data_IF_771893637993
#
_entry.id   IF_771893637993
#
_cell.length_a   1.000
_cell.length_b   1.000
_cell.length_c   1.000
_cell.angle_alpha   90.00
_cell.angle_beta   90.00
_cell.angle_gamma   90.00
#
_symmetry.space_group_name_H-M   'P 1'
#
loop_
_entity.id
_entity.type
_entity.pdbx_description
1 polymer ?
#
# COMPACT_ATOMS: atom_id res chain seq x y z
N UNK A 1 -26.18 32.08 77.87
CA UNK A 1 -27.73 30.43 77.96
C UNK A 1 -26.87 29.63 78.67
N UNK A 2 -27.42 29.35 79.84
CA UNK A 2 -27.43 27.80 80.60
C UNK A 2 -26.14 27.73 80.80
N UNK A 3 -25.36 28.33 81.97
CA UNK A 3 -24.45 27.40 82.62
C UNK A 3 -25.15 25.96 83.63
N UNK A 4 -24.35 25.03 82.79
CA UNK A 4 -24.72 23.47 83.64
C UNK A 4 -24.38 23.63 85.05
N UNK A 5 -24.76 23.51 86.00
CA UNK A 5 -24.75 23.73 87.39
C UNK A 5 -23.98 21.83 87.47
N UNK A 6 -22.89 21.88 88.73
CA UNK A 6 -22.52 20.90 89.61
C UNK A 6 -23.16 19.86 89.78
N UNK A 7 -23.14 18.50 89.75
CA UNK A 7 -24.01 17.84 90.31
C UNK A 7 -23.74 17.20 91.93
N UNK A 8 -24.97 17.58 92.78
CA UNK A 8 -24.92 17.53 94.50
C UNK A 8 -24.28 16.19 95.02
N UNK A 9 -22.95 16.53 95.20
CA UNK A 9 -22.14 15.18 96.39
C UNK A 9 -23.78 14.42 97.01
N UNK A 10 -23.61 13.36 96.71
CA UNK A 10 -24.36 12.84 97.68
C UNK A 10 -23.39 12.74 99.26
N UNK A 11 -23.44 12.38 100.24
CA UNK A 11 -22.87 12.25 101.30
C UNK A 11 -21.66 11.07 101.22
N UNK A 12 -20.74 11.20 101.21
CA UNK A 12 -19.37 10.09 100.98
C UNK A 12 -19.54 8.85 102.05
N UNK A 13 -20.60 7.96 101.79
CA UNK A 13 -20.13 6.39 102.72
C UNK A 13 -18.67 6.33 102.56
N UNK A 14 -18.13 6.18 102.90
CA UNK A 14 -16.57 5.36 102.94
C UNK A 14 -17.14 4.44 103.68
N UNK A 15 -16.03 3.51 103.02
CA UNK A 15 -15.91 1.57 103.85
C UNK A 15 -15.77 1.95 105.38
N UNK A 16 -14.91 2.89 106.14
CA UNK A 16 -15.03 2.90 107.46
C UNK A 16 -16.49 3.60 108.11
N UNK A 17 -17.00 4.56 107.04
CA UNK A 17 -18.23 4.76 107.88
C UNK A 17 -19.30 4.11 107.77
N UNK A 18 -19.64 2.75 106.98
CA UNK A 18 -20.47 1.98 106.89
C UNK A 18 -19.92 0.73 107.89
N UNK A 19 -18.22 0.48 108.48
CA UNK A 19 -18.04 -0.91 109.14
C UNK A 19 -18.18 -0.21 110.54
N UNK A 20 -18.22 1.17 111.03
CA UNK A 20 -18.70 2.10 112.47
C UNK A 20 -19.78 1.85 112.23
N UNK A 21 -21.04 2.06 111.15
CA UNK A 21 -22.41 1.55 111.32
C UNK A 21 -22.49 0.03 111.80
N UNK A 22 -22.41 -0.77 110.99
CA UNK A 22 -22.29 -2.47 111.22
C UNK A 22 -21.75 -2.68 112.75
N UNK A 23 -20.66 -2.49 112.46
CA UNK A 23 -20.27 -2.58 114.08
C UNK A 23 -21.62 -1.99 115.54
N UNK A 24 -21.82 -0.59 115.11
CA UNK A 24 -23.16 -0.39 116.25
C UNK A 24 -24.09 -1.22 116.35
N UNK A 25 -24.98 -1.95 114.54
CA UNK A 25 -25.49 -2.56 114.68
C UNK A 25 -25.56 -4.14 114.95
N UNK A 26 -23.72 -4.22 115.61
CA UNK A 26 -23.93 -5.61 115.57
C UNK A 26 -23.38 -5.63 116.97
N UNK A 27 -23.35 -4.29 118.42
CA UNK A 27 -23.59 -4.17 119.50
C UNK A 27 -24.80 -3.97 119.87
N UNK A 28 -25.88 -3.92 119.05
CA UNK A 28 -27.20 -3.70 119.19
C UNK A 28 -27.75 -5.31 119.63
N UNK A 29 -27.18 -6.09 118.19
CA UNK A 29 -28.00 -7.11 118.19
C UNK A 29 -27.24 -8.62 118.96
N UNK A 30 -26.13 -8.34 119.66
CA UNK A 30 -25.20 -8.92 120.36
C UNK A 30 -24.54 -10.06 119.68
N UNK A 31 -24.25 -9.78 118.61
CA UNK A 31 -23.43 -10.53 117.97
C UNK A 31 -22.02 -11.04 118.33
N UNK A 32 -21.35 -12.35 118.24
CA UNK A 32 -20.56 -12.94 119.06
C UNK A 32 -19.14 -12.53 118.21
N UNK A 33 -17.97 -12.11 118.53
CA UNK A 33 -16.56 -11.99 117.95
C UNK A 33 -16.21 -12.26 116.97
N UNK A 34 -16.77 -13.89 116.91
CA UNK A 34 -16.50 -15.34 116.30
C UNK A 34 -16.67 -14.62 114.98
N UNK A 35 -18.26 -14.75 114.98
CA UNK A 35 -19.22 -14.38 113.43
C UNK A 35 -19.04 -12.76 113.24
N UNK A 36 -18.27 -11.53 114.10
CA UNK A 36 -18.54 -10.78 113.29
C UNK A 36 -16.91 -10.38 113.00
N UNK A 37 -16.11 -11.13 113.35
CA UNK A 37 -14.53 -11.64 112.59
C UNK A 37 -14.87 -12.27 111.16
N UNK A 38 -15.73 -13.56 111.11
CA UNK A 38 -16.09 -14.11 110.02
C UNK A 38 -16.97 -13.40 108.91
N UNK A 39 -17.54 -12.41 109.03
CA UNK A 39 -18.70 -12.03 108.75
C UNK A 39 -17.61 -10.30 107.96
N UNK A 40 -16.74 -9.56 108.76
CA UNK A 40 -15.31 -9.42 108.20
C UNK A 40 -14.54 -9.56 107.37
N UNK A 41 -13.72 -10.71 107.70
CA UNK A 41 -13.15 -11.87 106.36
C UNK A 41 -13.56 -11.84 104.98
N UNK A 42 -15.01 -12.06 105.25
CA UNK A 42 -15.91 -12.20 103.83
C UNK A 42 -15.90 -10.77 103.36
N UNK A 43 -16.26 -9.18 103.66
CA UNK A 43 -16.48 -8.31 103.73
C UNK A 43 -14.67 -7.94 102.73
N UNK A 44 -13.89 -8.52 103.67
CA UNK A 44 -12.17 -8.60 102.86
C UNK A 44 -11.79 -8.98 102.24
N UNK A 45 -12.50 -10.15 101.66
CA UNK A 45 -12.37 -11.48 100.34
C UNK A 45 -13.03 -10.92 99.40
N UNK A 46 -14.41 -10.39 99.73
CA UNK A 46 -15.22 -9.36 98.85
C UNK A 46 -14.55 -8.23 98.17
N UNK A 47 -13.85 -8.00 99.13
CA UNK A 47 -13.56 -6.17 98.67
C UNK A 47 -12.29 -6.80 97.17
N UNK A 48 -11.44 -7.26 98.20
CA UNK A 48 -9.95 -8.08 97.34
C UNK A 48 -10.59 -8.65 95.93
N UNK A 49 -11.68 -9.52 96.18
CA UNK A 49 -12.22 -10.11 94.44
C UNK A 49 -12.82 -9.44 93.73
N UNK A 50 -13.40 -7.84 94.22
CA UNK A 50 -13.49 -6.86 93.17
C UNK A 50 -12.11 -6.07 92.70
N UNK A 51 -11.53 -5.56 93.39
CA UNK A 51 -10.19 -5.36 92.97
C UNK A 51 -9.48 -5.73 91.70
N UNK A 52 -9.17 -7.64 92.79
CA UNK A 52 -8.90 -8.09 91.30
C UNK A 52 -9.13 -8.10 89.88
N UNK A 53 -10.84 -8.77 90.76
CA UNK A 53 -11.40 -8.88 88.89
C UNK A 53 -11.16 -7.15 88.13
N UNK A 54 -11.10 -6.37 88.80
CA UNK A 54 -10.58 -4.58 88.35
C UNK A 54 -9.08 -4.84 87.88
N UNK A 55 -8.35 -5.19 88.32
CA UNK A 55 -6.49 -5.30 87.65
C UNK A 55 -6.36 -6.11 86.67
N UNK A 56 -7.65 -7.10 86.93
CA UNK A 56 -7.55 -7.97 85.61
C UNK A 56 -7.75 -7.64 84.66
N UNK A 57 -9.60 -7.11 84.71
CA UNK A 57 -9.94 -5.90 83.28
C UNK A 57 -8.99 -5.09 82.59
N UNK A 58 -8.42 -4.34 83.63
CA UNK A 58 -7.27 -3.49 83.27
C UNK A 58 -6.18 -3.89 82.63
N UNK A 59 -5.92 -5.07 82.90
CA UNK A 59 -4.52 -5.71 82.30
C UNK A 59 -4.87 -6.46 80.69
N UNK A 60 -5.72 -7.04 81.22
CA UNK A 60 -6.30 -7.52 79.37
C UNK A 60 -6.35 -6.60 78.70
N UNK A 61 -7.38 -4.80 79.02
CA UNK A 61 -7.75 -3.68 78.13
C UNK A 61 -5.89 -3.46 77.95
N UNK A 62 -5.06 -3.48 78.70
CA UNK A 62 -3.51 -3.05 78.60
C UNK A 62 -3.12 -4.19 77.39
N UNK A 63 -3.04 -5.07 77.45
CA UNK A 63 -2.95 -6.24 76.61
C UNK A 63 -3.54 -5.71 75.23
N UNK A 64 -4.61 -5.64 75.03
CA UNK A 64 -5.08 -5.36 74.06
C UNK A 64 -4.43 -4.11 72.67
N UNK A 65 -4.10 -2.80 73.93
CA UNK A 65 -3.93 -1.84 74.00
C UNK A 65 -2.29 -1.74 73.20
N UNK A 66 -1.71 -2.71 73.60
CA UNK A 66 -0.11 -3.09 73.48
C UNK A 66 -0.43 -3.47 71.97
N UNK A 67 -0.95 -4.30 71.80
CA UNK A 67 -1.31 -5.58 70.63
C UNK A 67 -1.61 -4.88 69.54
N UNK A 68 -2.81 -3.57 69.87
CA UNK A 68 -3.31 -2.63 68.47
C UNK A 68 -1.97 -1.80 68.40
N UNK A 69 -0.96 -1.67 69.20
CA UNK A 69 0.09 -0.88 69.26
C UNK A 69 0.95 -1.22 68.16
N UNK A 70 1.48 -2.93 68.27
CA UNK A 70 2.17 -3.58 67.11
C UNK A 70 1.72 -4.01 66.21
N UNK A 71 0.39 -3.57 66.23
CA UNK A 71 -0.27 -4.20 65.22
C UNK A 71 -0.14 -3.30 63.76
N UNK A 72 -0.14 -1.90 64.37
CA UNK A 72 -0.35 -0.66 64.28
C UNK A 72 1.35 -0.03 63.31
N UNK A 73 2.60 -0.85 64.38
CA UNK A 73 3.61 -0.75 63.69
C UNK A 73 3.85 -1.55 62.66
N UNK A 74 3.43 -2.82 63.07
CA UNK A 74 3.64 -3.72 61.84
C UNK A 74 2.92 -3.44 59.81
N UNK A 75 2.07 -2.82 60.61
CA UNK A 75 0.91 -2.41 59.05
C UNK A 75 1.95 -1.11 58.54
N UNK A 76 2.48 -0.32 59.52
CA UNK A 76 3.70 1.28 59.01
C UNK A 76 4.67 0.48 58.20
N UNK A 77 5.36 -0.71 59.03
CA UNK A 77 6.87 -1.03 58.28
C UNK A 77 6.23 -1.80 56.86
N UNK A 78 5.09 -2.48 56.72
CA UNK A 78 4.61 -3.33 55.84
C UNK A 78 3.76 -2.16 54.57
N UNK A 79 3.32 -0.75 55.13
CA UNK A 79 3.53 0.43 54.15
C UNK A 79 4.70 1.17 53.48
N UNK A 80 5.73 1.17 54.11
CA UNK A 80 6.57 2.27 54.22
C UNK A 80 7.90 0.59 53.52
N UNK A 81 8.05 -0.76 53.27
CA UNK A 81 8.46 -1.26 52.84
C UNK A 81 7.82 -1.49 51.10
N UNK A 82 6.44 -1.56 51.15
CA UNK A 82 5.72 -1.48 49.98
C UNK A 82 5.87 -0.54 48.91
N UNK A 83 6.08 0.97 49.06
CA UNK A 83 6.36 1.87 48.90
C UNK A 83 7.59 2.25 48.78
N UNK A 84 9.04 1.32 49.26
CA UNK A 84 10.05 1.86 49.10
C UNK A 84 10.83 3.06 49.85
N UNK A 85 10.09 3.47 50.97
CA UNK A 85 10.41 4.45 51.85
C UNK A 85 11.77 4.24 52.72
N UNK A 86 12.20 5.13 53.36
CA UNK A 86 13.15 4.72 54.30
C UNK A 86 12.59 5.07 55.60
N UNK A 87 13.04 4.36 56.28
CA UNK A 87 12.42 4.83 57.91
C UNK A 87 12.61 5.86 58.85
N UNK A 88 13.99 6.61 57.76
CA UNK A 88 13.86 8.06 58.32
C UNK A 88 13.36 9.43 57.85
N UNK A 89 12.01 8.93 56.82
CA UNK A 89 11.13 9.73 56.35
C UNK A 89 9.84 10.05 57.40
N UNK A 90 10.14 9.01 57.85
CA UNK A 90 8.82 9.26 58.86
C UNK A 90 9.68 8.58 59.91
N UNK A 91 10.30 9.94 61.01
CA UNK A 91 10.83 9.80 61.95
C UNK A 91 9.98 9.95 63.38
N UNK A 92 10.33 8.14 63.60
CA UNK A 92 9.24 7.96 64.62
C UNK A 92 9.89 9.07 66.27
N UNK A 93 8.76 10.19 66.43
CA UNK A 93 9.48 10.41 67.49
C UNK A 93 9.14 9.24 68.76
N UNK A 94 10.24 9.28 69.26
CA UNK A 94 10.49 8.28 70.15
C UNK A 94 9.19 8.15 71.71
N UNK A 95 8.97 6.70 71.74
CA UNK A 95 7.71 6.80 72.29
C UNK A 95 7.55 7.49 73.77
N UNK A 96 7.41 8.54 73.71
CA UNK A 96 6.93 9.12 75.53
C UNK A 96 5.54 9.83 75.65
N UNK A 97 5.22 8.70 76.03
CA UNK A 97 3.26 9.03 76.44
C UNK A 97 3.31 7.70 76.85
N UNK A 98 1.58 7.54 77.34
CA UNK A 98 0.42 6.29 77.38
C UNK A 98 0.60 5.73 76.29
N UNK A 99 0.32 4.11 76.75
CA UNK A 99 0.03 3.56 75.27
C UNK A 99 -0.95 4.25 74.21
N UNK A 100 -2.14 4.79 74.78
CA UNK A 100 -3.10 5.41 74.01
C UNK A 100 -2.53 7.03 73.40
N UNK A 101 -1.82 7.63 73.85
CA UNK A 101 -1.01 8.82 73.51
C UNK A 101 0.13 8.27 72.05
N UNK A 102 0.46 6.98 72.21
CA UNK A 102 1.57 6.41 71.55
C UNK A 102 0.82 5.65 69.83
N UNK A 103 -0.88 5.48 70.52
CA UNK A 103 -1.40 4.53 69.67
C UNK A 103 -2.11 6.16 68.41
N UNK A 104 -2.46 6.90 69.43
CA UNK A 104 -3.46 8.29 68.76
C UNK A 104 -2.27 8.75 67.91
N UNK A 105 -0.79 8.92 68.09
CA UNK A 105 0.09 9.52 67.48
C UNK A 105 0.52 8.79 66.43
N UNK A 106 0.48 7.42 66.20
CA UNK A 106 0.31 6.30 64.30
C UNK A 106 -0.82 6.66 63.66
N UNK A 107 -1.96 7.10 64.23
CA UNK A 107 -3.51 7.25 63.51
C UNK A 107 -2.78 8.31 62.46
N UNK A 108 -2.89 9.52 62.70
CA UNK A 108 -2.07 9.85 61.44
C UNK A 108 -1.11 10.04 60.24
N UNK A 109 0.29 9.83 60.46
CA UNK A 109 1.18 8.53 60.04
C UNK A 109 0.56 7.02 59.03
N UNK A 110 -0.29 6.91 59.26
CA UNK A 110 -1.18 5.27 58.81
C UNK A 110 -2.11 6.04 58.01
N UNK A 111 -2.79 6.97 58.04
CA UNK A 111 -3.61 7.77 56.92
C UNK A 111 -2.86 8.42 55.94
N UNK A 112 -1.75 9.23 56.55
CA UNK A 112 -0.79 9.65 55.12
C UNK A 112 0.01 8.33 54.25
N UNK A 113 0.56 7.34 54.59
CA UNK A 113 1.29 5.96 54.15
C UNK A 113 -0.04 5.50 53.19
N UNK A 114 -1.50 5.31 54.12
CA UNK A 114 -2.51 4.70 52.88
C UNK A 114 -3.16 5.89 51.81
N UNK A 115 -2.87 6.75 51.75
CA UNK A 115 -3.31 7.68 50.88
C UNK A 115 -2.19 7.85 49.83
N UNK A 116 -0.47 7.76 49.92
CA UNK A 116 0.33 7.98 49.41
C UNK A 116 0.44 5.95 48.54
N UNK A 117 0.21 5.39 49.33
CA UNK A 117 -0.46 4.01 48.67
C UNK A 117 -1.05 4.00 47.64
N UNK A 118 -2.27 4.62 48.04
CA UNK A 118 -3.72 5.10 46.60
C UNK A 118 -3.34 5.20 45.67
N UNK A 119 -2.70 6.84 45.80
CA UNK A 119 -1.97 7.76 44.79
C UNK A 119 -1.25 6.87 44.51
N UNK A 120 -0.30 5.77 44.85
CA UNK A 120 0.75 5.20 43.89
C UNK A 120 -0.10 4.04 43.08
N UNK A 121 -0.66 3.76 43.43
CA UNK A 121 -1.42 2.45 42.85
C UNK A 121 -2.55 3.07 41.73
N UNK A 122 -2.88 4.27 41.62
CA UNK A 122 -3.94 4.82 40.51
C UNK A 122 -2.70 5.21 39.64
N UNK A 123 -1.34 5.92 40.01
CA UNK A 123 -0.73 6.04 38.67
C UNK A 123 0.36 4.62 38.19
N UNK A 124 0.31 3.60 38.80
CA UNK A 124 0.62 2.25 38.12
C UNK A 124 -0.41 1.52 37.44
N UNK A 125 -1.37 2.11 37.91
CA UNK A 125 -2.54 1.33 36.40
C UNK A 125 -2.70 2.44 35.86
N UNK A 126 -2.54 3.39 35.88
CA UNK A 126 -2.48 4.47 34.77
C UNK A 126 -1.79 4.23 33.44
N UNK A 127 -0.48 4.19 34.10
CA UNK A 127 1.09 3.56 33.46
C UNK A 127 0.88 2.51 32.77
N UNK A 128 0.65 1.60 33.56
CA UNK A 128 0.56 -0.14 32.99
C UNK A 128 -0.85 -0.09 31.76
N UNK A 129 -2.15 0.64 31.79
CA UNK A 129 -3.47 0.78 30.62
C UNK A 129 -2.95 1.74 29.72
N UNK A 130 -1.82 2.60 30.10
CA UNK A 130 -1.70 3.13 28.87
C UNK A 130 -0.35 2.14 28.00
N UNK A 131 0.53 1.57 28.81
CA UNK A 131 1.02 0.22 28.29
C UNK A 131 0.33 -0.69 27.04
N UNK A 132 -0.54 -1.36 28.49
CA UNK A 132 -1.13 -2.15 27.32
C UNK A 132 -1.92 -2.10 26.17
N UNK A 133 -2.55 -0.26 26.11
CA UNK A 133 -3.00 0.07 24.95
C UNK A 133 -2.26 -0.14 23.87
N UNK A 134 -0.95 0.78 23.90
CA UNK A 134 0.10 0.85 23.21
C UNK A 134 0.54 -0.11 22.71
N UNK A 135 0.74 -1.20 22.83
CA UNK A 135 0.99 -2.75 23.10
C UNK A 135 -0.14 -3.09 22.05
N UNK A 136 -1.22 -3.00 22.37
CA UNK A 136 -2.35 -3.74 22.17
C UNK A 136 -2.81 -2.83 20.30
N UNK A 137 -2.56 -1.49 20.41
CA UNK A 137 -2.10 -1.13 18.80
C UNK A 137 -1.19 -1.68 18.00
N UNK A 138 0.12 -1.74 18.34
CA UNK A 138 1.18 -2.13 17.34
C UNK A 138 1.22 -3.33 17.56
N UNK A 139 0.12 -4.70 18.33
CA UNK A 139 -0.06 -6.09 18.09
C UNK A 139 -1.18 -6.00 17.01
N UNK A 140 -2.20 -4.85 16.91
CA UNK A 140 -3.61 -5.03 16.02
C UNK A 140 -4.62 -4.87 17.14
N UNK A 141 -4.42 -5.78 17.98
CA UNK A 141 -5.27 -5.88 19.09
C UNK A 141 -6.57 -5.19 19.05
N UNK A 142 -6.82 -3.87 18.60
CA UNK A 142 -7.47 -2.50 19.09
C UNK A 142 -8.42 -2.61 19.14
N UNK A 143 -9.46 -3.70 19.75
CA UNK A 143 -10.86 -4.02 19.27
C UNK A 143 -11.31 -4.87 21.04
N UNK A 144 -9.87 -5.33 21.88
CA UNK A 144 -10.24 -5.58 22.85
C UNK A 144 -9.71 -4.75 24.30
N UNK A 145 -10.13 -3.83 24.40
CA UNK A 145 -10.83 -3.23 25.36
C UNK A 145 -10.22 -4.32 26.55
N UNK A 146 -9.26 -4.24 27.15
CA UNK A 146 -8.87 -4.72 27.96
C UNK A 146 -9.56 -4.64 29.03
N UNK A 147 -10.73 -4.59 29.37
CA UNK A 147 -11.25 -4.47 30.76
C UNK A 147 -11.32 -5.51 31.74
N UNK A 148 -9.64 -6.48 31.83
CA UNK A 148 -8.95 -6.70 32.61
C UNK A 148 -8.33 -5.92 33.41
N UNK A 149 -8.66 -5.74 34.82
CA UNK A 149 -8.01 -4.89 35.93
C UNK A 149 -6.84 -5.46 36.09
N UNK A 150 -6.04 -5.08 35.02
CA UNK A 150 -4.33 -5.36 35.42
C UNK A 150 -4.17 -5.03 37.02
N UNK A 151 -4.41 -6.03 37.87
CA UNK A 151 -4.09 -6.19 39.21
C UNK A 151 -2.59 -5.61 39.31
N UNK A 152 -2.55 -4.20 39.71
CA UNK A 152 -0.79 -3.41 40.07
C UNK A 152 -0.49 -4.78 41.66
N UNK A 153 0.59 -5.15 41.42
CA UNK A 153 1.60 -5.87 42.21
C UNK A 153 1.58 -4.66 43.34
N UNK A 154 0.93 -4.42 44.54
CA UNK A 154 0.80 -4.08 45.63
C UNK A 154 2.03 -4.16 46.99
N UNK A 155 2.68 -5.43 46.38
CA UNK A 155 3.83 -5.29 47.18
C UNK A 155 4.68 -4.40 46.76
N UNK A 156 4.87 -4.43 45.50
CA UNK A 156 6.32 -2.89 45.32
C UNK A 156 5.44 -1.94 44.44
N UNK A 157 5.20 -0.90 44.97
CA UNK A 157 4.77 0.55 45.01
C UNK A 157 5.83 1.55 44.95
N UNK A 158 7.45 1.08 44.44
CA UNK A 158 8.73 1.81 44.78
C UNK A 158 8.70 2.67 43.27
N UNK A 159 9.23 3.98 44.24
CA UNK A 159 9.24 4.97 43.19
C UNK A 159 10.67 3.94 41.79
N UNK A 160 11.32 3.58 42.05
CA UNK A 160 12.38 2.87 40.78
C UNK A 160 11.22 1.81 39.85
N UNK A 161 10.90 1.37 40.17
CA UNK A 161 9.58 0.49 39.48
C UNK A 161 8.63 1.21 38.88
N UNK A 162 8.18 2.24 39.30
CA UNK A 162 7.57 2.95 38.63
C UNK A 162 7.94 3.79 37.72
N UNK A 163 9.34 4.37 37.98
CA UNK A 163 10.22 4.84 36.82
C UNK A 163 10.71 3.98 35.70
N UNK A 164 10.95 2.66 36.06
CA UNK A 164 10.92 1.73 35.29
C UNK A 164 9.71 1.40 33.85
N UNK A 165 8.67 1.70 34.67
CA UNK A 165 7.40 1.48 33.79
C UNK A 165 7.11 3.00 33.10
N UNK A 166 7.35 4.31 33.53
CA UNK A 166 7.27 5.19 32.59
C UNK A 166 8.25 5.37 31.78
N UNK A 167 9.65 4.89 31.90
CA UNK A 167 10.83 4.50 31.08
C UNK A 167 9.89 3.59 30.17
N UNK A 168 9.68 2.92 30.01
CA UNK A 168 9.09 1.38 29.30
C UNK A 168 7.96 2.19 28.51
N UNK A 169 7.16 3.04 28.82
CA UNK A 169 5.94 4.17 28.70
C UNK A 169 6.66 5.02 27.11
N UNK A 170 7.56 5.43 27.52
CA UNK A 170 8.29 6.70 26.85
C UNK A 170 8.94 5.63 25.51
N UNK A 171 9.59 4.55 25.83
CA UNK A 171 10.30 4.02 24.31
C UNK A 171 8.69 3.15 23.52
N UNK A 172 7.80 3.09 24.28
CA UNK A 172 6.84 2.75 23.55
C UNK A 172 5.95 3.80 22.98
N UNK A 173 5.99 4.80 23.52
CA UNK A 173 5.02 6.09 22.81
C UNK A 173 6.88 6.64 21.50
N UNK A 174 7.46 6.67 21.88
CA UNK A 174 8.16 7.17 20.97
C UNK A 174 8.68 5.81 19.69
N UNK A 175 8.20 4.75 19.93
CA UNK A 175 8.40 3.45 18.44
C UNK A 175 6.61 3.94 18.09
N UNK A 176 5.38 4.28 18.58
CA UNK A 176 4.46 4.79 17.98
C UNK A 176 4.35 6.10 17.39
N UNK A 177 5.01 6.82 17.62
CA UNK A 177 5.36 8.01 16.83
C UNK A 177 6.26 7.46 15.55
N UNK A 178 7.30 6.71 15.78
CA UNK A 178 8.52 5.83 14.93
C UNK A 178 7.36 5.73 13.37
N UNK A 179 6.73 4.79 14.02
CA UNK A 179 5.33 3.51 13.81
C UNK A 179 4.58 4.67 12.35
N UNK A 180 3.99 5.50 13.11
CA UNK A 180 2.92 6.57 12.72
C UNK A 180 3.68 7.17 11.27
N UNK A 181 5.33 7.58 12.10
CA UNK A 181 5.62 8.85 10.44
C UNK A 181 6.20 7.47 9.34
N UNK A 182 6.24 6.03 9.52
CA UNK A 182 7.01 4.91 9.04
C UNK A 182 5.62 4.80 8.02
N UNK A 183 4.30 4.39 8.65
CA UNK A 183 2.82 4.62 7.87
C UNK A 183 2.74 5.72 7.26
N UNK A 184 3.07 6.71 7.51
CA UNK A 184 2.59 7.78 6.47
C UNK A 184 3.43 8.09 5.15
N UNK A 185 4.62 7.96 5.78
CA UNK A 185 5.85 7.67 4.27
C UNK A 185 5.36 6.50 3.41
N UNK A 186 5.13 4.93 3.52
CA UNK A 186 4.24 4.86 2.85
C UNK A 186 3.11 5.07 1.70
N UNK A 187 2.24 5.12 2.82
CA UNK A 187 1.19 6.06 1.89
C UNK A 187 1.73 6.88 1.31
N UNK A 188 2.48 7.95 1.17
CA UNK A 188 3.20 8.80 0.19
C UNK A 188 3.48 8.19 -0.66
N UNK A 189 4.89 7.25 -0.76
CA UNK A 189 4.81 6.32 -1.84
C UNK A 189 4.02 5.49 -2.45
N UNK A 190 2.91 5.09 -1.83
CA UNK A 190 1.99 4.27 -2.73
C UNK A 190 1.27 5.70 -3.41
N UNK A 191 1.05 6.61 -2.76
CA UNK A 191 -0.08 7.70 -3.66
C UNK A 191 0.92 7.85 -4.57
N UNK A 192 2.28 8.37 -4.60
CA UNK A 192 3.19 8.74 -5.95
C UNK A 192 3.35 7.82 -7.16
N UNK A 193 3.35 6.61 -6.59
CA UNK A 193 3.05 4.97 -7.40
C UNK A 193 1.70 4.97 -8.21
N UNK A 194 0.80 5.29 -7.14
CA UNK A 194 -0.55 5.61 -8.19
C UNK A 194 -0.78 6.89 -8.65
N UNK A 195 -0.09 7.80 -8.71
CA UNK A 195 -0.20 8.83 -9.64
C UNK A 195 0.42 8.47 -11.00
N UNK A 196 1.83 8.29 -11.07
CA UNK A 196 2.53 7.43 -11.99
C UNK A 196 1.41 5.95 -13.05
N UNK A 197 0.89 5.35 -12.19
CA UNK A 197 0.41 4.25 -13.18
C UNK A 197 -0.88 4.42 -13.43
N UNK A 198 -1.31 5.50 -12.77
CA UNK A 198 -2.81 5.91 -12.68
C UNK A 198 -3.87 4.83 -11.76
N UNK A 199 -3.18 4.31 -10.84
CA UNK A 199 -3.94 3.44 -10.01
C UNK A 199 -4.96 3.68 -9.42
N UNK A 200 -6.14 3.34 -8.76
CA UNK A 200 -6.99 4.16 -7.61
C UNK A 200 -6.04 3.75 -6.30
N UNK A 201 -5.53 4.94 -5.81
CA UNK A 201 -5.16 5.29 -4.47
C UNK A 201 -6.25 4.50 -3.23
N UNK A 202 -6.80 5.29 -3.19
CA UNK A 202 -7.88 4.88 -2.25
C UNK A 202 -8.27 3.52 -1.95
N UNK A 203 -8.59 2.62 -3.44
CA UNK A 203 -8.74 1.30 -3.05
C UNK A 203 -7.50 0.64 -2.70
N UNK A 204 -6.35 0.84 -3.22
CA UNK A 204 -5.17 0.69 -2.68
C UNK A 204 -4.77 0.24 -1.43
N UNK A 205 -4.76 1.69 -0.55
CA UNK A 205 -4.70 1.99 0.56
C UNK A 205 -5.91 1.13 1.41
N UNK A 206 -7.05 1.31 1.00
CA UNK A 206 -8.18 0.67 1.85
C UNK A 206 -7.77 -1.14 1.88
N UNK A 207 -7.47 -1.83 0.88
CA UNK A 207 -7.42 -3.21 0.58
C UNK A 207 -6.18 -3.57 1.66
N UNK A 208 -5.73 -2.44 1.99
CA UNK A 208 -4.61 -2.66 3.05
C UNK A 208 -4.77 -2.88 4.60
N UNK A 209 -5.37 -1.81 4.72
CA UNK A 209 -6.34 -1.55 5.71
C UNK A 209 -7.51 -0.28 6.28
N UNK A 210 -8.87 -0.54 6.48
CA UNK A 210 -10.03 0.27 6.66
C UNK A 210 -9.37 1.84 6.81
N UNK A 211 -8.80 1.84 7.98
CA UNK A 211 -8.34 2.97 8.71
C UNK A 211 -7.41 3.97 8.21
N UNK A 212 -7.29 3.88 6.68
CA UNK A 212 -6.17 4.12 6.18
C UNK A 212 -6.25 4.90 4.81
N UNK A 213 -7.91 5.00 4.60
CA UNK A 213 -8.75 5.39 3.16
C UNK A 213 -9.20 6.90 3.72
N UNK A 214 -9.35 7.07 4.85
CA UNK A 214 -9.89 8.36 5.57
C UNK A 214 -9.02 9.37 6.63
N UNK A 215 -8.48 10.28 6.09
CA UNK A 215 -7.93 11.40 7.25
C UNK A 215 -9.22 11.81 7.89
N UNK A 216 -10.54 12.22 7.53
CA UNK A 216 -11.75 12.63 7.74
C UNK A 216 -12.45 11.68 9.58
N UNK A 217 -12.69 10.35 9.65
CA UNK A 217 -12.93 9.90 10.41
C UNK A 217 -12.14 9.92 11.69
N UNK A 218 -11.93 10.08 12.79
CA UNK A 218 -11.88 10.06 13.92
C UNK A 218 -10.99 8.79 14.70
N UNK A 219 -10.83 7.68 13.67
CA UNK A 219 -10.08 6.72 14.08
C UNK A 219 -8.95 6.74 13.69
N UNK A 220 -7.85 6.23 14.69
CA UNK A 220 -6.49 6.35 14.57
C UNK A 220 -6.06 5.48 13.49
N UNK A 221 -5.03 5.75 12.76
CA UNK A 221 -4.47 4.95 11.67
C UNK A 221 -3.88 3.88 12.40
N UNK A 222 -4.11 2.84 11.87
CA UNK A 222 -3.77 1.60 11.94
C UNK A 222 -1.84 1.42 11.79
N UNK A 223 -1.01 0.89 13.17
CA UNK A 223 0.68 1.15 12.91
C UNK A 223 1.02 -0.30 13.24
N UNK A 224 -0.12 -1.32 13.17
CA UNK A 224 0.19 -2.70 13.56
C UNK A 224 1.32 -3.16 12.93
N UNK A 225 1.85 -4.07 13.18
CA UNK A 225 3.04 -5.60 12.37
C UNK A 225 2.38 -5.34 11.14
N UNK A 226 1.28 -6.15 11.24
CA UNK A 226 0.18 -6.24 9.81
C UNK A 226 0.16 -5.28 8.90
N UNK A 227 -0.02 -4.53 9.80
CA UNK A 227 -0.81 -2.89 8.17
C UNK A 227 0.96 -2.94 7.87
N UNK A 228 1.91 -2.76 8.71
CA UNK A 228 2.91 -2.30 8.31
C UNK A 228 3.81 -3.27 7.02
N UNK A 229 3.26 -4.39 7.58
CA UNK A 229 3.61 -5.80 6.85
C UNK A 229 3.10 -5.10 5.20
N UNK A 230 2.16 -5.59 5.39
CA UNK A 230 0.86 -5.31 4.00
C UNK A 230 1.13 -4.38 3.48
N UNK A 231 1.46 -2.60 3.90
CA UNK A 231 1.91 -1.80 2.96
C UNK A 231 3.41 -2.42 2.54
N UNK A 232 4.09 -2.58 2.96
CA UNK A 232 5.40 -2.90 2.53
C UNK A 232 5.05 -4.07 1.37
N UNK A 233 4.25 -5.42 1.17
CA UNK A 233 4.29 -5.88 0.51
C UNK A 233 3.57 -5.09 -0.81
N UNK A 234 2.42 -4.28 -0.58
CA UNK A 234 1.59 -3.45 -1.65
C UNK A 234 2.86 -2.74 -2.60
N UNK A 235 3.93 -1.76 -1.48
CA UNK A 235 4.86 -0.95 -2.48
C UNK A 235 5.43 -1.81 -3.18
N UNK A 236 6.16 -3.09 -2.59
CA UNK A 236 6.72 -3.67 -3.48
C UNK A 236 6.04 -4.97 -5.07
N UNK A 237 4.94 -4.84 -4.61
CA UNK A 237 4.15 -4.82 -5.81
C UNK A 237 4.16 -4.03 -6.24
N UNK A 238 3.60 -2.67 -6.18
CA UNK A 238 3.53 -1.43 -7.39
C UNK A 238 4.98 -1.18 -8.01
N UNK A 239 5.69 -1.25 -6.93
CA UNK A 239 7.30 -1.33 -8.11
C UNK A 239 7.29 -2.05 -8.78
N UNK A 240 6.97 -3.61 -8.57
CA UNK A 240 7.16 -4.44 -9.60
C UNK A 240 6.38 -4.35 -10.86
N UNK A 241 5.30 -3.60 -10.54
CA UNK A 241 3.86 -3.63 -11.70
C UNK A 241 4.55 -2.32 -12.15
N UNK A 242 5.37 -1.14 -11.70
CA UNK A 242 5.74 -0.20 -12.29
C UNK A 242 6.55 -0.12 -13.39
N UNK A 243 7.47 -1.01 -12.48
CA UNK A 243 8.71 -1.69 -13.58
C UNK A 243 8.09 -2.60 -15.18
N UNK A 244 7.44 -3.09 -14.66
CA UNK A 244 6.86 -4.40 -15.84
C UNK A 244 6.00 -3.47 -17.01
N UNK A 245 5.48 -2.33 -16.34
CA UNK A 245 4.67 -1.40 -17.54
C UNK A 245 5.89 -0.56 -18.34
N UNK A 246 6.84 0.24 -17.46
CA UNK A 246 7.62 0.50 -17.99
C UNK A 246 8.35 -0.01 -18.73
N UNK A 247 9.47 -1.52 -18.89
CA UNK A 247 9.66 -2.19 -19.78
C UNK A 247 9.10 -2.76 -21.24
N UNK A 248 7.22 -3.16 -20.72
CA UNK A 248 6.66 -3.52 -22.01
C UNK A 248 6.42 -1.85 -22.81
N UNK A 249 6.22 -0.45 -21.99
CA UNK A 249 6.13 0.41 -22.96
C UNK A 249 7.56 0.90 -23.91
N UNK A 250 9.05 0.49 -23.24
CA UNK A 250 9.75 0.60 -23.68
C UNK A 250 10.73 -0.37 -25.17
N UNK A 251 9.89 -1.60 -24.81
CA UNK A 251 10.00 -2.51 -25.77
C UNK A 251 8.84 -2.16 -27.37
N UNK A 252 7.53 -1.70 -26.49
CA UNK A 252 7.16 -1.12 -27.85
C UNK A 252 7.39 0.31 -28.28
N UNK A 253 7.48 0.88 -27.88
CA UNK A 253 8.31 2.12 -28.29
C UNK A 253 9.52 2.10 -29.52
N UNK A 254 10.07 0.94 -28.84
CA UNK A 254 11.78 0.87 -29.81
C UNK A 254 10.66 0.04 -31.10
N UNK A 255 9.85 -0.82 -31.22
CA UNK A 255 9.13 -1.11 -31.87
C UNK A 255 8.56 0.00 -32.82
N UNK A 256 7.63 0.72 -32.12
CA UNK A 256 7.17 1.67 -32.86
C UNK A 256 8.47 2.74 -33.39
N UNK A 257 8.97 2.93 -32.90
CA UNK A 257 10.80 3.71 -33.53
C UNK A 257 10.56 3.12 -34.93
N UNK A 258 10.88 1.59 -34.97
CA UNK A 258 11.60 1.04 -35.72
C UNK A 258 10.81 1.06 -37.44
N UNK A 259 9.40 0.87 -36.62
CA UNK A 259 8.12 0.58 -37.73
C UNK A 259 8.06 2.23 -38.45
N UNK A 260 8.47 3.57 -37.75
CA UNK A 260 8.02 4.67 -38.39
C UNK A 260 9.13 5.09 -39.12
N UNK A 261 10.66 4.42 -39.21
CA UNK A 261 11.92 4.57 -39.46
C UNK A 261 11.77 3.69 -40.72
N UNK A 262 11.24 2.80 -40.52
CA UNK A 262 11.20 1.56 -42.06
C UNK A 262 9.58 2.20 -43.03
N UNK A 263 8.78 2.93 -42.53
CA UNK A 263 7.47 3.80 -43.25
C UNK A 263 7.71 5.31 -43.69
N UNK A 264 8.80 5.59 -43.83
CA UNK A 264 8.81 7.16 -43.43
C UNK A 264 8.00 7.93 -42.68
N UNK A 265 6.75 7.57 -41.67
CA UNK A 265 6.02 7.97 -41.10
C UNK A 265 6.50 9.67 -40.98
N UNK A 266 5.46 10.86 -41.10
CA UNK A 266 5.65 12.01 -40.85
C UNK A 266 5.91 12.65 -39.43
N UNK A 267 6.32 13.45 -38.66
CA UNK A 267 6.82 13.75 -37.49
C UNK A 267 5.58 14.56 -37.06
N UNK A 268 4.56 15.14 -37.83
CA UNK A 268 3.49 15.05 -36.87
C UNK A 268 2.65 14.24 -36.38
N UNK A 269 2.64 12.82 -37.33
CA UNK A 269 2.00 11.72 -36.45
C UNK A 269 2.42 11.41 -35.25
N UNK A 270 4.26 11.19 -35.49
CA UNK A 270 5.02 10.65 -34.70
C UNK A 270 4.90 11.36 -33.17
N UNK A 271 4.66 12.96 -33.03
CA UNK A 271 4.44 13.64 -32.11
C UNK A 271 3.30 12.96 -31.19
N UNK A 272 1.92 12.61 -31.91
CA UNK A 272 1.20 12.57 -30.71
C UNK A 272 1.52 11.18 -29.69
N UNK A 273 2.56 10.35 -30.11
CA UNK A 273 3.32 8.97 -29.24
C UNK A 273 4.47 9.73 -29.05
N UNK A 274 4.91 10.95 -29.00
CA UNK A 274 6.21 11.24 -28.44
C UNK A 274 6.83 11.45 -26.69
N UNK A 275 5.81 11.18 -25.89
CA UNK A 275 6.10 11.02 -24.59
C UNK A 275 5.87 9.66 -24.69
N UNK A 276 5.86 8.81 -24.98
CA UNK A 276 6.20 7.45 -25.15
C UNK A 276 7.53 6.90 -25.32
N UNK A 277 8.14 7.30 -26.65
CA UNK A 277 9.54 7.44 -26.72
C UNK A 277 10.59 8.15 -26.07
N UNK A 278 9.71 9.21 -25.47
CA UNK A 278 11.01 9.74 -24.55
C UNK A 278 10.99 8.49 -23.24
N UNK A 279 10.47 7.98 -22.64
CA UNK A 279 10.37 6.62 -21.82
C UNK A 279 11.48 5.54 -22.00
N UNK A 280 11.95 5.12 -23.22
CA UNK A 280 12.73 4.52 -23.94
C UNK A 280 14.43 4.51 -22.77
N UNK A 281 14.73 5.90 -22.62
CA UNK A 281 15.76 6.07 -22.18
C UNK A 281 15.94 6.53 -20.55
N UNK A 282 14.61 6.17 -20.23
CA UNK A 282 14.21 6.39 -18.33
C UNK A 282 14.54 5.75 -17.95
N UNK A 283 15.80 5.81 -16.65
CA UNK A 283 15.47 4.72 -15.61
C UNK A 283 14.74 4.76 -14.66
N UNK A 284 14.06 3.70 -13.87
CA UNK A 284 12.68 3.04 -13.24
C UNK A 284 12.28 4.49 -12.35
N UNK A 285 13.42 4.82 -11.43
CA UNK A 285 13.28 5.78 -10.79
C UNK A 285 13.00 7.14 -10.64
N UNK A 286 13.41 7.60 -12.30
CA UNK A 286 13.16 9.07 -12.85
C UNK A 286 11.71 9.49 -13.24
N UNK A 287 10.71 8.02 -13.89
CA UNK A 287 9.51 8.24 -14.37
C UNK A 287 8.44 8.55 -12.92
N UNK A 288 8.31 10.13 -12.92
CA UNK A 288 7.76 10.53 -12.01
C UNK A 288 6.22 11.37 -12.84
N UNK A 289 6.27 11.37 -13.81
CA UNK A 289 5.40 11.98 -14.54
C UNK A 289 3.93 11.15 -14.29
N UNK A 290 2.67 12.18 -14.21
CA UNK A 290 1.68 11.30 -13.67
C UNK A 290 0.95 10.78 -14.84
N UNK A 291 0.49 9.38 -15.23
CA UNK A 291 -0.15 9.01 -15.88
C UNK A 291 0.45 8.17 -17.23
N UNK A 292 1.93 8.81 -17.05
CA UNK A 292 2.72 7.87 -18.27
C UNK A 292 2.71 6.24 -18.29
N UNK A 293 3.14 5.79 -17.14
CA UNK A 293 2.91 4.17 -17.06
C UNK A 293 1.23 3.75 -17.03
N UNK A 294 -0.28 4.42 -17.26
CA UNK A 294 -1.31 4.21 -17.15
C UNK A 294 -1.71 3.14 -17.97
N UNK A 295 -2.55 2.42 -17.82
CA UNK A 295 -3.04 1.20 -18.33
C UNK A 295 -3.36 1.72 -20.52
N UNK A 296 -3.91 2.95 -19.78
CA UNK A 296 -4.17 3.43 -21.14
C UNK A 296 -3.30 3.58 -22.46
N UNK A 297 -2.18 4.42 -21.77
CA UNK A 297 -1.28 4.82 -23.11
C UNK A 297 -0.46 3.30 -23.01
N UNK A 298 -0.28 2.29 -22.25
CA UNK A 298 0.03 0.97 -22.67
C UNK A 298 -0.59 0.70 -23.79
N UNK A 299 -1.94 0.70 -23.41
CA UNK A 299 -3.15 0.08 -24.80
C UNK A 299 -2.70 0.82 -25.86
N UNK A 300 -3.36 1.97 -25.88
CA UNK A 300 -2.92 2.81 -27.10
C UNK A 300 -1.73 2.52 -27.66
N UNK A 301 -0.27 2.38 -27.09
CA UNK A 301 0.71 1.80 -27.84
C UNK A 301 0.69 1.07 -28.42
N UNK A 302 -0.05 0.20 -27.71
CA UNK A 302 -0.44 -1.60 -28.83
C UNK A 302 -0.90 -1.58 -29.96
N UNK A 303 -1.75 -0.56 -29.63
CA UNK A 303 -2.93 -0.61 -31.13
C UNK A 303 -2.38 0.13 -32.29
N UNK A 304 -1.97 1.55 -31.90
CA UNK A 304 -0.81 1.92 -33.08
C UNK A 304 0.36 0.84 -33.57
N UNK A 305 1.09 -0.14 -32.66
CA UNK A 305 2.52 -0.79 -33.12
C UNK A 305 1.33 -1.91 -34.19
N UNK A 306 0.32 -2.48 -33.68
CA UNK A 306 -0.38 -2.92 -34.49
C UNK A 306 -1.50 -2.74 -35.66
N UNK A 307 -1.94 -1.21 -35.79
CA UNK A 307 -2.22 -0.29 -36.88
C UNK A 307 -1.28 -0.60 -37.59
N UNK A 308 0.22 0.00 -37.52
CA UNK A 308 1.22 -0.21 -38.14
C UNK A 308 1.88 -1.20 -38.76
N UNK A 309 1.84 -2.52 -37.83
CA UNK A 309 2.46 -3.64 -38.25
C UNK A 309 1.18 -3.97 -39.99
N UNK A 310 -0.11 -3.68 -39.46
CA UNK A 310 -1.17 -3.88 -40.73
C UNK A 310 -1.10 -2.98 -42.01
N UNK A 311 -0.72 -1.57 -41.63
CA UNK A 311 -0.37 -0.55 -42.66
C UNK A 311 1.06 -1.04 -43.31
N UNK A 312 2.33 -1.81 -42.55
CA UNK A 312 3.40 -2.07 -43.04
C UNK A 312 2.75 -3.55 -44.62
N UNK A 313 2.17 -4.32 -43.63
CA UNK A 313 2.26 -5.74 -44.37
C UNK A 313 1.04 -4.92 -46.07
N UNK A 314 0.03 -4.03 -45.57
CA UNK A 314 -0.46 -3.71 -46.87
C UNK A 314 0.26 -2.91 -47.56
N UNK A 315 1.55 -1.69 -47.73
CA UNK A 315 2.26 -0.98 -48.73
C UNK A 315 2.74 -1.94 -48.81
N UNK A 316 3.57 -3.47 -48.25
CA UNK A 316 4.22 -4.25 -48.74
C UNK A 316 3.56 -4.75 -49.76
N UNK A 317 2.50 -5.26 -50.11
CA UNK A 317 1.34 -5.75 -50.96
C UNK A 317 1.03 -4.68 -52.34
N UNK A 318 0.55 -3.27 -51.68
CA UNK A 318 1.37 -2.45 -52.87
C UNK A 318 2.34 -2.52 -53.75
N UNK A 319 3.28 -2.50 -52.62
CA UNK A 319 4.83 -2.32 -53.45
C UNK A 319 4.90 -3.45 -54.52
N UNK A 320 4.47 -4.88 -54.01
CA UNK A 320 5.14 -6.34 -54.84
C UNK A 320 3.92 -6.10 -55.65
N UNK A 321 3.15 -5.86 -55.89
CA UNK A 321 2.07 -5.43 -56.97
C UNK A 321 2.54 -4.59 -57.97
N UNK A 322 3.06 -3.43 -57.52
CA UNK A 322 3.25 -2.76 -58.47
C UNK A 322 4.56 -2.98 -59.76
N UNK A 323 5.55 -3.64 -58.74
CA UNK A 323 6.77 -4.44 -59.53
C UNK A 323 6.10 -5.51 -60.50
N UNK A 324 5.13 -6.31 -60.02
CA UNK A 324 4.62 -7.05 -60.84
C UNK A 324 3.70 -6.39 -61.97
N UNK A 325 3.39 -5.19 -61.74
CA UNK A 325 2.37 -4.44 -62.91
C UNK A 325 3.88 -4.12 -64.00
N UNK A 326 4.98 -3.83 -63.37
CA UNK A 326 5.70 -3.29 -64.43
C UNK A 326 6.79 -4.35 -65.17
N UNK A 327 6.76 -5.48 -64.21
CA UNK A 327 7.03 -6.87 -65.52
C UNK A 327 6.08 -7.38 -65.98
N UNK A 328 4.83 -7.13 -66.03
CA UNK A 328 4.21 -7.72 -67.07
C UNK A 328 3.66 -6.24 -68.13
N UNK A 329 4.00 -5.44 -67.98
CA UNK A 329 3.89 -4.12 -69.12
C UNK A 329 5.62 -4.27 -69.75
N UNK A 330 6.59 -4.66 -69.41
CA UNK A 330 7.47 -5.05 -69.73
C UNK A 330 7.14 -6.15 -70.53
N UNK A 331 6.93 -7.38 -70.31
CA UNK A 331 7.00 -8.91 -71.11
C UNK A 331 5.91 -8.29 -72.43
N UNK A 332 4.94 -7.55 -72.24
CA UNK A 332 3.71 -7.07 -73.28
C UNK A 332 4.43 -6.35 -74.09
N UNK A 333 5.10 -5.70 -73.72
CA UNK A 333 6.19 -4.57 -75.05
C UNK A 333 6.73 -5.92 -76.10
N UNK A 334 7.02 -7.22 -75.10
CA UNK A 334 8.04 -7.81 -76.02
C UNK A 334 7.48 -8.87 -76.45
N UNK A 335 5.58 -8.71 -76.67
CA UNK A 335 4.92 -10.03 -77.21
C UNK A 335 5.24 -11.15 -76.62
N UNK A 336 5.21 -10.97 -75.02
CA UNK A 336 5.24 -12.46 -74.21
C UNK A 336 4.30 -12.63 -74.07
N UNK A 337 3.52 -13.68 -73.95
CA UNK A 337 2.22 -13.95 -72.89
C UNK A 337 3.02 -14.36 -71.88
N UNK A 338 2.04 -14.00 -70.96
CA UNK A 338 2.47 -14.47 -69.08
C UNK A 338 0.53 -14.78 -69.05
N UNK A 339 0.76 -15.25 -68.03
CA UNK A 339 -0.48 -15.43 -67.34
C UNK A 339 -0.74 -14.79 -65.97
N UNK A 340 -1.11 -13.29 -66.39
CA UNK A 340 -0.92 -12.48 -64.87
C UNK A 340 -1.41 -12.89 -63.77
N UNK A 341 -2.65 -13.45 -63.79
CA UNK A 341 -3.78 -14.10 -63.04
C UNK A 341 -3.78 -14.72 -62.06
N UNK A 342 -2.97 -15.96 -62.71
CA UNK A 342 -2.19 -16.92 -61.70
C UNK A 342 -0.54 -16.07 -61.20
N UNK A 343 0.13 -15.67 -61.52
CA UNK A 343 1.04 -15.07 -60.86
C UNK A 343 0.74 -13.85 -59.67
N UNK A 344 -0.78 -13.05 -60.00
CA UNK A 344 -1.14 -12.24 -59.11
C UNK A 344 -1.56 -12.97 -58.05
N UNK A 345 -2.08 -14.28 -58.29
CA UNK A 345 -2.47 -15.18 -56.71
C UNK A 345 -2.19 -16.19 -56.12
N UNK A 346 -0.51 -16.09 -56.94
CA UNK A 346 0.96 -16.81 -56.36
C UNK A 346 1.18 -16.00 -55.50
N UNK A 347 1.16 -14.62 -55.47
CA UNK A 347 1.98 -13.44 -54.70
C UNK A 347 0.95 -13.22 -53.76
N UNK A 348 -0.13 -13.26 -54.04
CA UNK A 348 -1.53 -13.11 -52.65
C UNK A 348 -0.98 -14.45 -51.70
N UNK A 349 -0.81 -15.46 -51.75
CA UNK A 349 -0.63 -16.40 -51.26
C UNK A 349 0.51 -16.36 -50.46
N UNK A 350 1.57 -16.41 -50.95
CA UNK A 350 2.85 -15.54 -50.79
C UNK A 350 2.68 -14.83 -49.00
N UNK A 351 2.37 -13.65 -49.76
CA UNK A 351 2.15 -12.66 -48.95
C UNK A 351 0.89 -12.99 -47.85
N UNK A 352 -0.29 -13.42 -47.63
CA UNK A 352 -1.02 -14.21 -47.09
C UNK A 352 -0.37 -15.10 -45.93
N UNK A 353 0.65 -15.92 -46.49
CA UNK A 353 1.00 -16.92 -45.68
C UNK A 353 2.13 -16.84 -44.34
N UNK A 354 2.86 -15.41 -44.60
CA UNK A 354 3.42 -14.68 -43.95
C UNK A 354 5.37 -15.91 -43.71
N UNK A 355 5.14 -16.35 -44.18
CA UNK A 355 6.36 -17.50 -44.26
C UNK A 355 7.50 -16.86 -45.17
N UNK A 356 7.38 -16.10 -45.84
CA UNK A 356 8.38 -15.33 -46.75
C UNK A 356 8.44 -13.92 -46.03
N UNK A 357 10.20 -13.75 -45.80
CA UNK A 357 10.60 -12.31 -45.94
C UNK A 357 10.61 -12.04 -47.21
N UNK A 358 9.78 -11.07 -46.91
CA UNK A 358 9.09 -10.05 -47.98
C UNK A 358 9.97 -8.65 -48.47
N UNK A 359 10.98 -8.67 -48.00
CA UNK A 359 11.96 -8.42 -48.58
C UNK A 359 13.12 -8.96 -49.49
N UNK A 360 13.08 -10.10 -49.10
CA UNK A 360 14.16 -11.28 -50.20
C UNK A 360 12.95 -10.88 -51.65
N UNK A 361 11.69 -11.57 -50.94
CA UNK A 361 10.53 -11.43 -52.04
C UNK A 361 10.78 -10.06 -53.09
N UNK A 362 10.71 -9.00 -52.72
CA UNK A 362 10.89 -7.81 -53.62
C UNK A 362 12.46 -7.83 -53.97
N UNK A 363 13.15 -8.08 -53.22
CA UNK A 363 15.20 -8.47 -53.94
C UNK A 363 14.48 -9.30 -55.43
N UNK A 364 14.01 -10.38 -55.42
CA UNK A 364 13.67 -11.48 -56.38
C UNK A 364 12.76 -10.64 -57.82
N UNK A 365 12.36 -10.16 -57.56
CA UNK A 365 11.19 -9.28 -58.32
C UNK A 365 12.00 -8.34 -58.77
N UNK A 366 13.20 -7.19 -58.40
CA UNK A 366 13.45 -6.80 -59.04
C UNK A 366 14.53 -7.25 -59.54
N UNK A 367 15.18 -8.47 -59.66
CA UNK A 367 15.86 -9.56 -59.78
C UNK A 367 15.26 -10.01 -61.66
N UNK A 368 13.88 -9.94 -61.38
CA UNK A 368 13.10 -10.49 -62.36
C UNK A 368 13.07 -9.44 -63.38
N UNK A 369 12.93 -8.33 -63.12
CA UNK A 369 12.37 -7.04 -63.74
C UNK A 369 13.89 -6.24 -64.45
N UNK A 370 14.93 -7.03 -63.92
CA UNK A 370 15.98 -6.09 -64.77
C UNK A 370 16.23 -7.40 -65.93
N UNK A 371 16.37 -8.89 -65.48
CA UNK A 371 16.10 -9.26 -66.57
C UNK A 371 15.20 -9.83 -67.58
N UNK A 372 14.10 -9.25 -67.69
CA UNK A 372 12.74 -8.77 -68.61
C UNK A 372 13.29 -7.64 -69.48
N UNK A 373 13.93 -6.92 -68.66
CA UNK A 373 14.40 -5.29 -69.62
C UNK A 373 15.65 -5.44 -70.50
N UNK A 374 16.61 -6.85 -69.95
CA UNK A 374 17.28 -6.83 -70.62
C UNK A 374 16.80 -7.88 -72.02
N UNK A 375 16.12 -8.58 -71.82
CA UNK A 375 15.31 -9.47 -72.94
C UNK A 375 14.51 -8.30 -73.81
N UNK A 376 14.23 -7.37 -73.38
CA UNK A 376 13.36 -6.33 -74.29
C UNK A 376 14.33 -5.76 -74.94
N UNK A 377 15.57 -5.59 -74.31
CA UNK A 377 16.72 -4.94 -75.10
C UNK A 377 17.11 -5.62 -76.02
N UNK A 378 17.56 -7.03 -75.98
CA UNK A 378 18.05 -7.79 -77.04
C UNK A 378 16.81 -8.01 -77.69
N UNK A 379 15.47 -8.16 -77.98
CA UNK A 379 14.90 -8.27 -78.82
C UNK A 379 14.34 -7.25 -79.63
N UNK A 380 14.78 -5.92 -79.19
CA UNK A 380 14.83 -4.87 -79.81
C UNK A 380 14.94 -4.63 -81.29
N UNK A 381 15.69 -4.93 -81.95
CA UNK A 381 16.09 -4.99 -83.24
C UNK A 381 15.15 -6.15 -84.29
N UNK A 382 14.96 -6.96 -83.71
CA UNK A 382 13.69 -8.31 -83.84
C UNK A 382 12.81 -7.01 -84.56
N UNK A 383 11.89 -7.25 -82.79
CA UNK A 383 10.68 -6.19 -82.99
C UNK A 383 10.75 -5.36 -84.02
N UNK A 384 11.78 -4.41 -84.13
CA UNK A 384 11.53 -3.38 -84.99
C UNK A 384 11.46 -3.30 -86.25
N UNK A 385 12.30 -4.73 -86.69
CA UNK A 385 12.25 -5.24 -87.71
C UNK A 385 10.85 -6.14 -88.11
N UNK A 386 9.63 -6.52 -87.07
CA UNK A 386 8.68 -6.99 -87.06
C UNK A 386 7.78 -5.83 -87.03
N UNK A 387 8.10 -4.87 -87.01
CA UNK A 387 6.99 -3.09 -87.08
C UNK A 387 6.97 -2.89 -88.01
N UNK A 388 8.27 -2.80 -88.55
CA UNK A 388 8.55 -2.15 -90.03
C UNK A 388 7.82 -3.25 -91.11
N UNK A 389 8.38 -4.83 -91.02
CA UNK A 389 7.22 -5.82 -91.67
C UNK A 389 6.11 -5.43 -91.57
N UNK A 390 4.82 -5.15 -90.89
CA UNK A 390 3.49 -5.44 -90.28
C UNK A 390 3.31 -4.22 -90.98
N UNK A 391 4.05 -2.58 -90.59
CA UNK A 391 3.65 -1.67 -91.57
C UNK A 391 3.19 -1.56 -93.11
N UNK A 392 4.70 -2.40 -93.34
CA UNK A 392 4.80 -2.54 -94.82
C UNK A 392 3.31 -3.74 -95.34
N UNK A 393 3.08 -4.74 -94.65
CA UNK A 393 2.40 -5.81 -94.84
C UNK A 393 0.92 -4.98 -94.71
N UNK A 394 -0.02 -3.78 -93.77
CA UNK A 394 -0.47 -3.10 -93.56
C UNK A 394 -0.16 -2.14 -95.05
N UNK A 395 0.46 -1.53 -95.70
CA UNK A 395 0.69 -0.56 -97.14
C UNK A 395 0.37 -1.43 -98.49
N UNK A 396 0.80 -2.77 -98.46
CA UNK A 396 0.47 -3.69 -99.55
C UNK A 396 -1.05 -4.17 -99.31
N UNK A 397 -1.77 -4.11 -98.43
CA UNK A 397 -3.25 -4.60 -98.21
C UNK A 397 -3.75 -3.38 -98.50
N UNK A 398 -3.06 -2.15 -98.26
CA UNK A 398 -3.84 -0.48 -98.71
C UNK A 398 -3.89 -0.01 -99.77
N UNK A 399 -2.86 -0.96 -100.69
CA UNK A 399 -2.21 -0.52 -102.16
C UNK A 399 -3.51 -1.63 -102.90
N UNK A 400 -3.36 -2.60 -102.52
CA UNK A 400 -4.37 -3.90 -102.99
C UNK A 400 -5.76 -3.12 -103.01
N UNK A 401 -5.95 -2.68 -102.32
CA UNK A 401 -7.73 -2.17 -102.16
C UNK A 401 -7.97 -0.81 -103.19
N UNK A 402 -6.29 0.17 -102.70
CA UNK A 402 -6.73 1.28 -103.83
C UNK A 402 -5.93 1.21 -104.92
N UNK A 403 -5.25 -0.22 -105.55
CA UNK A 403 -5.55 -0.80 -106.93
C UNK A 403 -6.88 -1.27 -107.62
N UNK A 404 -7.71 -2.16 -106.65
CA UNK A 404 -9.07 -2.27 -107.26
C UNK A 404 -10.17 -1.35 -107.18
N UNK A 405 -9.60 -0.11 -106.81
CA UNK A 405 -11.13 0.84 -106.60
C UNK A 405 -10.78 1.79 -108.40
N UNK A 406 -12.08 1.87 -108.95
CA UNK A 406 -12.45 1.64 -110.12
C UNK A 406 -11.71 3.57 -110.19
N UNK A 407 -12.09 4.33 -108.93
CA UNK A 407 -12.52 5.81 -109.19
C UNK A 407 -10.80 6.29 -108.95
N UNK A 408 -10.41 5.63 -108.48
CA UNK A 408 -8.45 5.64 -108.26
C UNK A 408 -7.84 7.22 -109.21
N UNK A 409 -8.27 7.61 -110.27
CA UNK A 409 -8.08 8.41 -110.85
C UNK A 409 -9.29 9.69 -111.24
N UNK A 410 -10.17 9.53 -110.36
CA UNK A 410 -10.74 10.44 -110.43
C UNK A 410 -10.43 11.45 -109.83
N UNK A 411 -10.13 13.14 -110.16
CA UNK A 411 -10.13 14.47 -110.02
C UNK A 411 -10.43 15.04 -109.54
N UNK A 412 -10.74 14.32 -108.00
CA UNK A 412 -10.96 15.08 -106.48
C UNK A 412 -9.86 15.70 -106.24
N UNK A 413 -10.57 16.12 -105.03
CA UNK A 413 -9.29 17.24 -104.20
C UNK A 413 -8.33 16.47 -103.30
N UNK A 414 -7.31 15.96 -103.40
CA UNK A 414 -6.70 14.54 -102.49
C UNK A 414 -5.61 13.63 -103.49
N UNK A 415 -6.32 13.39 -104.56
CA UNK A 415 -6.09 12.10 -105.46
C UNK A 415 -4.13 12.27 -105.53
N UNK A 416 -3.86 13.60 -105.87
CA UNK A 416 -2.35 13.47 -105.74
C UNK A 416 -1.59 12.53 -104.62
N UNK A 417 -2.34 13.09 -103.50
CA UNK A 417 -1.36 12.66 -102.03
C UNK A 417 -1.64 10.98 -102.22
N UNK A 418 -2.89 10.65 -102.58
CA UNK A 418 -3.05 8.96 -102.45
C UNK A 418 -2.33 8.59 -103.53
N UNK A 419 -2.02 9.15 -104.89
CA UNK A 419 -1.17 8.19 -105.78
C UNK A 419 0.71 8.72 -105.40
N UNK A 420 0.78 9.67 -104.42
CA UNK A 420 2.03 9.50 -104.12
C UNK A 420 2.29 8.77 -102.47
N UNK A 421 1.19 8.12 -102.39
CA UNK A 421 1.05 7.12 -101.06
C UNK A 421 1.64 5.82 -102.04
N UNK A 422 0.61 5.56 -103.13
CA UNK A 422 0.68 4.52 -103.71
C UNK A 422 2.15 4.14 -104.31
N UNK A 423 2.85 5.17 -104.64
CA UNK A 423 4.02 5.16 -105.50
C UNK A 423 4.94 4.94 -104.21
N UNK A 424 4.79 4.92 -103.29
CA UNK A 424 5.75 5.44 -101.90
C UNK A 424 5.46 3.47 -101.55
N UNK A 425 4.30 3.09 -100.93
CA UNK A 425 3.37 1.84 -100.85
C UNK A 425 4.76 0.48 -101.62
N UNK A 426 4.74 0.99 -102.94
CA UNK A 426 5.13 0.56 -104.01
C UNK A 426 6.83 -0.15 -103.80
N UNK A 427 7.15 1.11 -103.84
CA UNK A 427 8.60 0.78 -103.38
C UNK A 427 8.77 0.19 -101.86
N UNK A 428 7.96 0.65 -100.79
CA UNK A 428 7.90 -0.25 -99.99
C UNK A 428 7.68 -1.95 -99.64
N UNK A 429 6.73 -2.06 -100.29
CA UNK A 429 6.48 -3.39 -100.39
C UNK A 429 7.28 -4.35 -101.55
N UNK A 430 7.68 -3.56 -102.48
CA UNK A 430 9.02 -4.14 -103.23
C UNK A 430 10.23 -4.34 -102.58
N UNK A 431 10.24 -3.96 -101.59
CA UNK A 431 11.40 -4.57 -100.52
C UNK A 431 10.85 -5.41 -99.63
N UNK A 432 9.85 -6.02 -99.57
CA UNK A 432 9.68 -7.53 -98.92
C UNK A 432 9.58 -8.64 -99.22
N UNK A 433 10.29 -9.54 -99.12
CA UNK A 433 10.36 -10.52 -99.25
C UNK A 433 9.19 -11.50 -99.95
N UNK A 434 9.47 -11.65 -101.51
CA UNK A 434 8.45 -12.16 -102.03
C UNK A 434 7.98 -13.35 -101.51
N UNK A 435 6.59 -13.90 -101.11
CA UNK A 435 6.21 -14.84 -100.71
C UNK A 435 6.10 -15.96 -101.56
N UNK A 436 6.98 -16.73 -101.49
CA UNK A 436 6.93 -18.21 -102.29
C UNK A 436 5.88 -18.41 -102.27
N UNK A 437 4.58 -18.06 -102.68
CA UNK A 437 3.66 -19.25 -102.81
C UNK A 437 3.18 -20.67 -102.68
#
# INVERSE_FOLDING_TARGET
MTALSPPASSPRTTCGSLLHELQIIWDEIGEGDSERDRMLLQLEQECLDIYRRKVDLTRKYKSELCRTLADSEAEINRLVSALGETAASFPRKKAKGSLKQQIAAMEPLLEELSAKKEGRIREFRETQAMITRICGEIAGNGGFVASGDEQVDESDLTVKRLGELKGRLKELQNEKNLRLQKVNSYISVIHDLSVVMSIDFFKTVGDVHPSLRDNLNAQAKSISNETLARLTGTIDSLKGEKQQRLQKLQGLATTLIELWNLMDIPAEEQKKLSHVTALISSPVDEVSRHGCLSSEVIEQTEVEVERLNVLKVTKMKELVFKKQNELEEIYRSVHMDVDSDTARQILLNIIGSGNVDLSTLLASMDDQITNAKEHALSRKDILDRVEKWKFATEEEKWLDDYEKDENRYSAGRGAHKNLKRAEKARILVGKLPCEFT
#
